data_IF_432074089517
#
_entry.id   IF_432074089517
#
_cell.length_a   1.000
_cell.length_b   1.000
_cell.length_c   1.000
_cell.angle_alpha   90.00
_cell.angle_beta   90.00
_cell.angle_gamma   90.00
#
_symmetry.space_group_name_H-M   'P 1'
#
loop_
_entity.id
_entity.type
_entity.pdbx_description
1 polymer ?
#
# COMPACT_ATOMS: atom_id res chain seq x y z
N UNK A 1 -7.81 14.01 8.87
CA UNK A 1 -8.11 12.46 8.85
C UNK A 1 -7.72 12.14 10.32
N UNK A 2 -8.05 10.67 11.39
CA UNK A 2 -7.42 10.52 12.44
C UNK A 2 -6.76 9.48 12.30
N UNK A 3 -6.01 8.87 13.06
CA UNK A 3 -4.99 7.38 13.33
C UNK A 3 -6.03 6.61 12.99
N UNK A 4 -7.08 6.52 13.34
CA UNK A 4 -8.21 5.80 13.04
C UNK A 4 -8.64 5.35 11.43
N UNK A 5 -8.48 6.53 10.41
CA UNK A 5 -8.20 6.34 9.07
C UNK A 5 -7.16 5.45 8.62
N UNK A 6 -5.78 5.73 9.61
CA UNK A 6 -4.87 4.50 9.24
C UNK A 6 -4.69 3.16 9.77
N UNK A 7 -5.71 2.96 10.52
CA UNK A 7 -5.92 2.13 11.57
C UNK A 7 -6.95 0.92 10.14
N UNK A 8 -7.73 1.35 9.86
CA UNK A 8 -9.37 1.13 8.82
C UNK A 8 -8.61 0.64 7.53
N UNK A 9 -7.49 1.37 6.98
CA UNK A 9 -6.74 1.23 5.80
C UNK A 9 -6.21 0.19 5.78
N UNK A 10 -5.58 -0.30 6.80
CA UNK A 10 -4.18 -1.73 7.50
C UNK A 10 -5.18 -2.41 8.00
N UNK A 11 -6.34 -2.81 8.49
CA UNK A 11 -7.31 -3.49 8.30
C UNK A 11 -7.57 -4.13 7.05
N UNK A 12 -8.46 -3.45 5.87
CA UNK A 12 -8.84 -3.69 5.02
C UNK A 12 -7.59 -4.27 4.03
N UNK A 13 -6.61 -4.09 4.05
CA UNK A 13 -4.99 -4.96 3.42
C UNK A 13 -4.48 -6.23 4.06
N UNK A 14 -4.71 -6.05 5.38
CA UNK A 14 -3.84 -6.95 6.28
C UNK A 14 -4.68 -8.57 5.80
N UNK A 15 -3.92 -9.95 5.80
CA UNK A 15 -4.13 -11.30 5.03
C UNK A 15 -5.08 -11.01 3.84
N UNK A 16 -5.34 -10.15 3.16
CA UNK A 16 -5.53 -10.41 1.76
C UNK A 16 -4.77 -10.38 0.50
N UNK A 17 -3.52 -10.42 0.56
CA UNK A 17 -2.57 -11.10 -0.33
C UNK A 17 -1.70 -11.36 0.31
N UNK A 18 -1.53 -12.95 -0.12
CA UNK A 18 -0.37 -13.92 0.69
C UNK A 18 -0.08 -15.22 -0.36
N UNK A 19 -0.93 -15.27 -1.49
CA UNK A 19 -0.34 -15.93 -2.33
C UNK A 19 -0.36 -15.57 -4.10
N UNK A 20 -0.37 -16.57 -4.84
CA UNK A 20 -0.89 -16.06 -5.89
C UNK A 20 -2.59 -16.25 -6.65
N UNK A 21 -3.30 -15.56 -6.65
CA UNK A 21 -4.69 -15.36 -6.96
C UNK A 21 -5.20 -14.89 -8.20
N UNK A 22 -4.24 -14.97 -9.25
CA UNK A 22 -4.26 -14.84 -10.63
C UNK A 22 -4.18 -16.00 -12.05
N UNK A 23 -4.91 -16.07 -12.51
CA UNK A 23 -4.23 -16.86 -13.77
C UNK A 23 -3.29 -17.05 -13.81
N UNK A 24 -2.24 -18.05 -14.70
CA UNK A 24 -0.83 -17.89 -14.99
C UNK A 24 -0.74 -18.79 -16.10
N UNK A 25 0.17 -18.83 -17.13
CA UNK A 25 0.88 -20.13 -17.94
C UNK A 25 2.09 -19.82 -17.36
N UNK A 26 2.71 -21.00 -16.46
CA UNK A 26 3.85 -21.00 -15.84
C UNK A 26 4.70 -21.98 -16.56
N UNK A 27 5.82 -21.54 -16.79
CA UNK A 27 6.83 -22.72 -17.99
C UNK A 27 6.39 -22.91 -18.98
N UNK A 28 6.91 -24.12 -19.33
CA UNK A 28 6.76 -24.53 -20.89
C UNK A 28 5.15 -25.54 -20.63
N UNK A 29 5.01 -26.29 -19.96
CA UNK A 29 3.57 -26.94 -19.37
C UNK A 29 2.37 -25.99 -19.31
N UNK A 30 2.72 -25.03 -19.39
CA UNK A 30 1.49 -23.99 -19.15
C UNK A 30 0.55 -24.22 -17.90
N UNK A 31 1.76 -24.11 -16.51
CA UNK A 31 0.76 -24.53 -15.17
C UNK A 31 -0.23 -23.28 -15.07
N UNK A 32 -0.92 -23.32 -14.61
CA UNK A 32 -1.75 -22.78 -13.62
C UNK A 32 -1.44 -22.80 -12.10
N UNK A 33 -1.29 -21.54 -11.53
CA UNK A 33 -1.14 -21.34 -10.39
C UNK A 33 -1.75 -20.22 -9.09
N UNK A 34 -2.92 -20.04 -10.19
CA UNK A 34 -4.29 -19.73 -9.02
C UNK A 34 -4.36 -20.37 -7.96
N UNK A 35 -3.89 -19.43 -6.75
CA UNK A 35 -4.37 -20.13 -5.53
C UNK A 35 -3.76 -21.20 -4.94
N UNK A 36 -2.51 -21.51 -5.58
CA UNK A 36 -1.83 -22.64 -4.96
C UNK A 36 -0.45 -21.75 -4.41
N UNK A 37 0.11 -22.20 -3.20
CA UNK A 37 1.34 -21.85 -2.45
C UNK A 37 2.42 -23.34 -2.96
N UNK A 38 3.72 -22.44 -2.43
CA UNK A 38 4.88 -22.94 -2.61
C UNK A 38 5.21 -24.27 -2.19
N UNK A 39 4.60 -24.45 -0.90
CA UNK A 39 4.66 -25.98 -0.66
C UNK A 39 2.94 -26.97 -1.37
N UNK A 40 2.58 -26.59 -2.22
CA UNK A 40 1.58 -27.57 -3.12
C UNK A 40 2.35 -27.84 -4.27
N UNK A 41 2.76 -26.88 -4.87
CA UNK A 41 3.73 -26.67 -6.11
C UNK A 41 5.09 -28.20 -5.89
N UNK A 42 5.60 -27.83 -5.05
CA UNK A 42 6.59 -28.64 -4.52
C UNK A 42 5.99 -30.03 -4.22
N UNK A 43 5.01 -30.74 -3.52
CA UNK A 43 4.33 -31.90 -3.83
C UNK A 43 4.20 -32.17 -5.36
N UNK A 44 3.72 -31.61 -6.09
CA UNK A 44 3.31 -31.83 -7.26
C UNK A 44 4.63 -31.82 -8.32
N UNK A 45 5.38 -30.89 -7.87
CA UNK A 45 6.84 -31.69 -8.41
C UNK A 45 7.52 -32.75 -7.96
N UNK A 46 6.75 -33.61 -6.63
CA UNK A 46 7.35 -35.11 -6.39
C UNK A 46 6.53 -36.15 -7.05
N UNK A 47 5.15 -35.87 -7.39
CA UNK A 47 4.32 -36.23 -8.07
C UNK A 47 4.19 -36.56 -8.89
N UNK A 48 5.25 -35.98 -9.80
CA UNK A 48 5.27 -35.63 -11.32
C UNK A 48 6.66 -35.70 -12.38
N UNK A 49 6.88 -36.16 -13.15
CA UNK A 49 8.24 -36.59 -14.11
C UNK A 49 8.70 -36.01 -14.84
N UNK A 50 10.24 -35.95 -15.39
CA UNK A 50 10.77 -35.19 -16.47
C UNK A 50 10.42 -33.86 -16.20
N UNK A 51 9.60 -33.15 -17.49
CA UNK A 51 9.46 -31.61 -17.60
C UNK A 51 8.61 -31.16 -17.13
N UNK A 52 7.46 -31.92 -16.75
CA UNK A 52 6.41 -31.33 -15.45
C UNK A 52 7.05 -31.10 -14.43
N UNK A 53 7.67 -32.13 -13.69
CA UNK A 53 8.51 -31.93 -12.29
C UNK A 53 9.36 -30.39 -12.35
N UNK A 54 10.13 -30.44 -13.57
CA UNK A 54 11.11 -29.67 -13.36
C UNK A 54 10.32 -28.12 -13.66
N UNK A 55 8.68 -27.81 -14.30
CA UNK A 55 8.14 -26.68 -14.33
C UNK A 55 7.66 -26.69 -13.13
N UNK A 56 7.06 -28.01 -12.01
CA UNK A 56 6.54 -27.53 -10.92
C UNK A 56 7.78 -26.84 -9.81
N UNK A 57 8.75 -27.46 -9.82
CA UNK A 57 9.86 -27.01 -9.10
C UNK A 57 10.46 -25.52 -8.90
N UNK A 58 10.15 -24.90 -10.26
CA UNK A 58 9.85 -23.40 -10.73
C UNK A 58 9.04 -22.74 -10.30
N UNK A 59 7.95 -23.45 -10.34
CA UNK A 59 6.71 -22.63 -10.17
C UNK A 59 6.82 -22.32 -8.27
N UNK A 60 7.08 -23.75 -7.93
CA UNK A 60 7.10 -23.84 -6.54
C UNK A 60 7.86 -22.44 -5.67
N UNK A 61 9.80 -22.43 -6.45
CA UNK A 61 10.51 -21.09 -6.01
C UNK A 61 9.83 -19.77 -6.43
N UNK A 62 9.22 -19.88 -7.39
CA UNK A 62 8.50 -18.54 -7.59
C UNK A 62 7.15 -17.81 -6.56
N UNK A 63 6.08 -18.81 -6.22
CA UNK A 63 6.01 -19.13 -5.63
C UNK A 63 6.14 -18.48 -4.16
N UNK A 64 7.40 -18.91 -3.85
CA UNK A 64 8.14 -18.41 -2.23
C UNK A 64 8.51 -17.14 -2.38
N UNK A 65 8.77 -16.93 -3.45
CA UNK A 65 8.65 -15.47 -3.64
C UNK A 65 8.11 -14.17 -3.87
N UNK A 66 6.65 -14.81 -4.32
CA UNK A 66 5.72 -14.03 -3.80
C UNK A 66 4.95 -13.75 -2.45
N UNK A 67 5.28 -15.14 -1.66
CA UNK A 67 4.45 -15.22 -0.33
C UNK A 67 5.84 -14.66 0.43
N UNK A 68 7.00 -14.57 0.28
CA UNK A 68 8.09 -13.81 1.07
C UNK A 68 7.56 -12.38 0.69
N UNK A 69 7.76 -11.89 -0.35
CA UNK A 69 6.89 -10.55 -0.75
C UNK A 69 5.85 -10.03 -0.28
N UNK A 70 4.74 -10.89 -0.18
CA UNK A 70 3.52 -10.62 0.75
C UNK A 70 3.88 -10.63 1.77
N UNK A 71 3.94 -11.68 2.70
CA UNK A 71 4.28 -11.34 4.24
C UNK A 71 5.45 -9.63 4.41
N UNK A 72 6.63 -9.59 3.86
CA UNK A 72 7.27 -9.00 3.93
C UNK A 72 6.60 -7.06 3.54
N UNK A 73 5.84 -7.20 2.59
CA UNK A 73 4.99 -6.01 2.55
C UNK A 73 4.03 -5.95 3.60
N UNK A 74 3.72 -6.92 4.29
CA UNK A 74 2.46 -6.73 5.55
C UNK A 74 3.17 -6.49 6.62
N UNK A 75 4.56 -6.89 6.77
CA UNK A 75 5.44 -6.47 7.94
C UNK A 75 5.79 -4.47 7.43
N UNK A 76 5.85 -4.25 6.92
CA UNK A 76 6.00 -2.60 6.49
C UNK A 76 4.85 -2.01 6.67
N UNK A 77 3.84 -2.68 5.98
CA UNK A 77 2.53 -2.54 6.53
C UNK A 77 2.01 -2.06 8.15
N UNK A 78 2.33 -2.65 8.72
CA UNK A 78 2.29 -2.99 10.16
C UNK A 78 3.28 -1.94 10.79
N UNK A 79 4.29 -1.42 10.60
CA UNK A 79 5.33 -0.49 10.73
C UNK A 79 5.16 0.61 10.66
N UNK A 80 4.47 0.98 9.39
CA UNK A 80 3.55 2.03 9.38
C UNK A 80 2.83 2.81 10.38
N UNK A 81 1.70 1.53 10.24
CA UNK A 81 0.71 1.89 11.05
C UNK A 81 1.61 2.43 12.75
N UNK A 82 2.29 1.50 13.25
CA UNK A 82 2.82 1.89 14.55
C UNK A 82 3.39 3.42 13.98
N UNK A 83 3.98 3.47 13.65
CA UNK A 83 4.49 4.70 13.17
C UNK A 83 3.47 6.13 13.27
N UNK A 84 2.58 5.86 12.15
CA UNK A 84 1.44 6.85 12.21
C UNK A 84 1.07 6.87 13.49
N UNK A 85 0.82 5.83 14.14
CA UNK A 85 0.53 6.09 15.67
C UNK A 85 1.02 7.03 16.75
N UNK A 86 2.20 6.71 16.71
CA UNK A 86 3.53 7.25 17.25
C UNK A 86 3.42 8.70 16.76
N UNK A 87 3.20 9.57 15.81
CA UNK A 87 2.70 10.41 15.26
C UNK A 87 4.23 10.83 14.17
N UNK A 88 4.83 9.73 14.27
CA UNK A 88 6.40 9.78 13.33
C UNK A 88 5.75 9.73 11.80
N UNK A 89 5.11 10.37 11.26
CA UNK A 89 4.36 10.63 9.83
C UNK A 89 5.54 10.34 8.63
N UNK A 90 6.20 11.10 8.50
CA UNK A 90 7.44 10.55 7.33
C UNK A 90 7.84 9.37 7.48
N UNK A 91 7.72 8.71 8.39
CA UNK A 91 8.64 7.72 7.92
C UNK A 91 7.64 6.16 8.35
N UNK A 92 6.64 6.81 8.61
CA UNK A 92 5.42 6.12 8.54
C UNK A 92 4.97 5.74 7.01
N UNK A 93 5.07 7.29 6.42
CA UNK A 93 5.07 7.08 4.84
C UNK A 93 6.18 6.28 3.83
N UNK A 94 7.05 6.50 4.62
CA UNK A 94 8.07 5.49 3.43
C UNK A 94 8.00 4.24 3.80
N UNK A 95 7.56 3.78 4.93
CA UNK A 95 7.02 2.17 5.11
C UNK A 95 5.71 2.37 4.87
N UNK A 96 5.39 2.87 4.54
CA UNK A 96 3.28 2.16 3.77
C UNK A 96 4.13 2.57 1.83
N UNK A 97 5.16 3.20 1.50
CA UNK A 97 5.52 3.08 0.43
C UNK A 97 6.35 1.73 -0.09
N UNK A 98 7.33 1.65 0.50
CA UNK A 98 7.39 0.50 0.43
C UNK A 98 6.40 -1.05 0.66
N UNK A 99 5.98 -1.12 1.42
CA UNK A 99 4.95 -2.46 1.49
C UNK A 99 3.85 -2.28 -0.12
N UNK A 100 3.65 -1.10 -0.80
CA UNK A 100 3.22 -0.71 -1.91
C UNK A 100 4.38 -1.12 -3.11
N UNK A 101 5.48 -0.92 -3.17
CA UNK A 101 6.41 -1.06 -4.34
C UNK A 101 6.67 -2.74 -4.13
N UNK A 102 6.80 -3.52 -3.13
CA UNK A 102 6.26 -4.62 -2.69
C UNK A 102 5.29 -5.42 -3.62
N UNK A 103 4.19 -5.16 -3.47
CA UNK A 103 2.83 -5.47 -3.95
C UNK A 103 2.76 -5.45 -5.50
N UNK A 104 3.53 -3.92 -5.50
CA UNK A 104 3.16 -3.47 -7.20
C UNK A 104 4.45 -4.23 -7.74
N UNK A 105 4.76 -5.37 -7.74
CA UNK A 105 5.61 -6.10 -8.34
C UNK A 105 4.85 -7.14 -9.12
N UNK A 106 3.70 -7.17 -8.53
CA UNK A 106 2.51 -8.63 -8.62
C UNK A 106 1.21 -8.02 -9.36
N UNK A 107 -0.06 -8.60 -10.09
CA UNK A 107 -0.72 -8.52 -10.32
C UNK A 107 -2.02 -7.93 -9.04
N UNK A 108 -2.80 -7.43 -9.45
CA UNK A 108 -3.71 -7.24 -8.67
C UNK A 108 -3.27 -6.97 -7.30
N UNK A 109 -2.03 -7.20 -6.56
CA UNK A 109 -1.57 -6.47 -5.78
C UNK A 109 -1.37 -5.10 -5.44
N UNK A 110 -2.53 -4.46 -5.50
CA UNK A 110 -3.06 -3.06 -4.70
C UNK A 110 -3.42 -3.10 -3.57
N UNK A 111 -2.96 -3.91 -2.93
CA UNK A 111 -3.53 -4.21 -1.31
C UNK A 111 -3.39 -2.95 -0.37
N UNK A 112 -1.89 -2.45 -0.57
CA UNK A 112 -1.46 -1.42 0.40
C UNK A 112 -1.42 0.41 -0.28
N UNK A 113 -1.81 0.59 -1.00
CA UNK A 113 -2.62 1.89 -1.48
C UNK A 113 -3.28 2.49 -0.79
N UNK A 114 -4.11 2.43 -0.17
CA UNK A 114 -5.12 2.87 0.77
C UNK A 114 -4.62 3.29 1.94
N UNK A 115 -3.80 2.24 2.32
CA UNK A 115 -2.47 2.87 3.55
C UNK A 115 -1.63 3.74 3.29
N UNK A 116 -1.43 3.66 2.24
CA UNK A 116 -0.15 5.09 1.86
C UNK A 116 -1.09 6.19 1.99
N UNK A 117 -1.99 6.11 1.27
CA UNK A 117 -2.82 7.41 1.04
C UNK A 117 -3.38 8.02 2.43
N UNK A 118 -3.90 7.17 2.64
CA UNK A 118 -4.64 7.53 4.49
C UNK A 118 -2.88 8.32 5.42
N UNK A 119 -1.99 7.91 5.14
CA UNK A 119 -0.89 8.46 6.20
C UNK A 119 -0.38 9.70 5.21
N UNK A 120 -0.18 9.66 3.92
CA UNK A 120 0.19 10.34 3.22
C UNK A 120 -0.95 12.17 3.36
N UNK A 121 -2.51 11.46 3.25
CA UNK A 121 -3.25 12.71 3.67
C UNK A 121 -3.40 13.23 5.43
N UNK A 122 -2.45 12.60 6.48
CA UNK A 122 -2.37 12.59 8.01
C UNK A 122 -1.26 13.62 7.97
N UNK A 123 -0.22 13.57 7.13
CA UNK A 123 0.81 14.06 6.85
C UNK A 123 0.88 15.63 6.17
N UNK A 124 -0.25 15.43 5.13
CA UNK A 124 -0.68 17.13 4.80
C UNK A 124 -1.49 18.01 5.54
N UNK A 125 -2.24 16.95 6.44
CA UNK A 125 -3.48 17.66 7.14
C UNK A 125 -2.38 18.41 8.45
N UNK A 126 -1.26 17.82 9.00
CA UNK A 126 -0.56 17.95 9.52
C UNK A 126 0.39 19.47 9.52
N UNK A 127 0.84 19.04 7.98
CA UNK A 127 1.70 20.34 7.72
C UNK A 127 0.66 21.41 7.50
N UNK A 128 -0.75 21.80 7.18
CA UNK A 128 -1.83 22.64 6.89
C UNK A 128 -1.44 23.14 8.51
N UNK A 129 -2.07 22.47 9.23
CA UNK A 129 -2.27 22.95 10.27
C UNK A 129 -0.92 23.88 11.29
N UNK A 130 -0.09 23.14 10.71
CA UNK A 130 1.51 23.95 11.17
C UNK A 130 1.86 25.36 10.55
N UNK A 131 1.07 25.31 9.45
CA UNK A 131 1.03 27.01 8.49
C UNK A 131 0.34 28.00 8.89
N UNK A 132 0.31 28.92 9.83
CA UNK A 132 -0.08 29.82 10.31
C UNK A 132 -0.52 31.18 9.12
N UNK A 133 0.18 31.12 7.97
CA UNK A 133 0.04 32.21 6.94
C UNK A 133 -1.48 32.35 6.39
N UNK A 134 -1.96 31.04 5.86
CA UNK A 134 -2.78 30.99 5.24
C UNK A 134 -3.96 31.88 5.33
N UNK A 135 -3.98 31.94 6.98
CA UNK A 135 -5.58 32.03 7.05
C UNK A 135 -5.64 34.03 7.89
N UNK A 136 -4.45 34.51 7.77
CA UNK A 136 -4.15 35.52 7.98
C UNK A 136 -4.46 36.22 6.67
N UNK A 137 -3.76 36.10 5.59
CA UNK A 137 -3.82 36.09 4.44
C UNK A 137 -5.51 36.55 3.87
N UNK A 138 -6.41 35.24 3.82
CA UNK A 138 -7.63 35.64 3.49
C UNK A 138 -8.59 36.67 4.25
N UNK A 139 -8.11 36.91 5.96
CA UNK A 139 -8.74 38.30 6.37
C UNK A 139 -8.51 39.34 6.00
N UNK A 140 -7.04 39.44 6.14
CA UNK A 140 -6.93 40.81 5.24
C UNK A 140 -7.27 41.46 3.82
N UNK A 141 -7.61 40.14 3.12
CA UNK A 141 -8.02 40.54 1.78
C UNK A 141 -9.74 40.94 1.64
N UNK A 142 -10.46 39.98 2.72
CA UNK A 142 -11.67 40.63 3.06
C UNK A 142 -11.77 42.10 3.92
N UNK A 143 -11.08 42.65 4.33
CA UNK A 143 -11.22 43.96 5.32
C UNK A 143 -11.13 44.82 4.33
N UNK A 144 -9.97 44.66 3.31
CA UNK A 144 -9.93 45.73 2.58
C UNK A 144 -10.96 45.76 1.05
N UNK A 145 -11.00 44.36 1.18
CA UNK A 145 -12.23 44.35 0.34
C UNK A 145 -13.71 45.29 0.48
N UNK A 146 -14.22 44.91 1.90
CA UNK A 146 -15.21 46.11 2.74
C UNK A 146 -14.70 46.86 2.48
N UNK A 147 -13.80 47.66 3.32
CA UNK A 147 -13.48 49.29 3.32
C UNK A 147 -13.33 49.94 2.06
N UNK A 148 -13.01 48.90 0.81
CA UNK A 148 -13.25 49.63 -0.61
C UNK A 148 -14.34 49.66 -0.98
N UNK A 149 -15.41 48.83 -0.66
CA UNK A 149 -16.71 48.69 -0.93
C UNK A 149 -17.81 49.95 -0.62
N UNK A 150 -16.85 50.48 0.77
CA UNK A 150 -17.81 51.26 1.82
C UNK A 150 -17.47 52.85 1.00
N UNK A 151 -16.08 52.97 0.69
CA UNK A 151 -15.19 54.13 0.60
C UNK A 151 -15.36 54.82 -1.23
N UNK A 152 -16.76 53.97 -1.95
CA UNK A 152 -17.06 54.41 -2.91
C UNK A 152 -18.45 54.42 -3.18
N UNK A 153 -19.30 54.25 -1.69
CA UNK A 153 -20.79 54.60 -1.47
C UNK A 153 -20.89 56.21 -1.34
N UNK A 154 -19.76 56.49 -0.79
CA UNK A 154 -20.03 58.26 -0.16
C UNK A 154 -20.08 59.29 -1.09
#
# INVERSE_FOLDING_TARGET
>A
MSSNGVINAYQQGTGRWSKCDWPTAFGRSGLDLNGLESSQATLLARATAGREAADWRAAAQWLREIEEAAQQAEIEAKTAVRLATAGQLPDALRHAQRAVELAGAYPRARTWEPLRAAIAGLLDARRQRGNPSNDLEQRTTREDAAQASRAVAS
#
